data_IF_259220361005
#
_entry.id   IF_259220361005
#
_cell.length_a   1.000
_cell.length_b   1.000
_cell.length_c   1.000
_cell.angle_alpha   90.00
_cell.angle_beta   90.00
_cell.angle_gamma   90.00
#
_symmetry.space_group_name_H-M   'P 1'
#
loop_
_entity.id
_entity.type
_entity.pdbx_description
1 polymer ?
#
# COMPACT_ATOMS: atom_id res chain seq x y z
N UNK A 1 31.74 -39.77 52.83
CA UNK A 1 30.87 -40.83 52.33
C UNK A 1 29.89 -39.96 52.22
N UNK A 2 29.12 -40.33 51.23
CA UNK A 2 27.96 -39.31 50.34
C UNK A 2 28.10 -39.02 48.95
N UNK A 3 28.00 -40.50 48.17
CA UNK A 3 27.63 -40.49 46.92
C UNK A 3 26.07 -40.32 46.75
N UNK A 4 26.20 -39.66 45.39
CA UNK A 4 24.85 -39.76 44.53
C UNK A 4 25.13 -39.11 43.32
N UNK A 5 26.07 -40.12 42.57
CA UNK A 5 26.33 -39.76 40.97
C UNK A 5 24.83 -39.89 39.76
N UNK A 6 25.28 -39.36 38.84
CA UNK A 6 24.28 -39.64 37.56
C UNK A 6 22.79 -38.82 37.37
N UNK A 7 23.34 -37.81 36.84
CA UNK A 7 22.56 -37.05 35.57
C UNK A 7 23.16 -36.33 34.43
N UNK A 8 23.34 -37.24 33.71
CA UNK A 8 23.47 -36.46 31.81
C UNK A 8 25.26 -35.95 31.59
N UNK A 9 25.79 -36.76 31.19
CA UNK A 9 26.80 -35.94 30.32
C UNK A 9 26.84 -37.28 28.76
N UNK A 10 27.17 -36.11 27.80
CA UNK A 10 28.07 -37.06 26.76
C UNK A 10 26.68 -37.51 25.82
N UNK A 11 26.54 -36.39 24.82
CA UNK A 11 26.27 -36.76 23.20
C UNK A 11 27.10 -35.43 22.57
N UNK A 12 27.96 -35.79 22.09
CA UNK A 12 29.42 -34.69 21.66
C UNK A 12 28.58 -34.77 19.85
N UNK A 13 28.57 -33.77 19.34
CA UNK A 13 28.70 -33.67 17.74
C UNK A 13 28.50 -32.38 17.48
N UNK A 14 29.12 -31.00 16.87
CA UNK A 14 28.79 -30.17 16.36
C UNK A 14 28.81 -30.38 14.76
N UNK A 15 27.99 -30.03 14.21
CA UNK A 15 28.53 -29.68 12.54
C UNK A 15 28.73 -28.84 12.55
N UNK A 16 29.79 -28.27 12.49
CA UNK A 16 30.13 -26.98 11.49
C UNK A 16 29.58 -26.46 10.27
N UNK A 17 29.16 -25.46 9.73
CA UNK A 17 29.02 -25.41 8.23
C UNK A 17 27.93 -25.52 7.90
N UNK A 18 26.72 -24.98 7.94
CA UNK A 18 25.95 -25.07 6.55
C UNK A 18 25.47 -23.48 6.45
N UNK A 19 26.14 -22.66 5.78
CA UNK A 19 25.69 -21.50 5.05
C UNK A 19 25.11 -22.15 3.68
N UNK A 20 23.36 -22.03 4.14
CA UNK A 20 22.54 -21.70 2.85
C UNK A 20 21.61 -20.67 3.15
N UNK A 21 21.96 -19.53 2.15
CA UNK A 21 21.57 -18.72 1.71
C UNK A 21 20.21 -18.62 1.15
N UNK A 22 18.94 -18.38 1.91
CA UNK A 22 17.53 -18.57 1.56
C UNK A 22 16.53 -17.53 1.84
N UNK A 23 15.69 -16.87 0.90
CA UNK A 23 15.19 -16.25 0.85
C UNK A 23 14.55 -15.44 1.93
N UNK A 24 14.12 -14.42 2.58
CA UNK A 24 12.96 -13.86 3.24
C UNK A 24 12.20 -14.27 4.37
N UNK A 25 12.91 -14.33 5.76
CA UNK A 25 12.19 -15.03 6.74
C UNK A 25 11.36 -13.64 7.58
N UNK A 26 9.83 -14.15 7.72
CA UNK A 26 8.82 -13.66 8.89
C UNK A 26 9.29 -14.37 10.06
N UNK A 27 9.30 -13.22 11.35
CA UNK A 27 9.64 -13.71 12.06
C UNK A 27 8.55 -13.26 12.83
N UNK A 28 7.40 -13.83 13.03
CA UNK A 28 6.45 -13.54 14.34
C UNK A 28 6.76 -15.05 15.47
N UNK A 29 6.76 -14.87 16.66
CA UNK A 29 6.96 -15.89 17.41
C UNK A 29 6.15 -17.35 16.71
N UNK A 30 6.91 -18.43 17.44
CA UNK A 30 7.58 -19.61 16.87
C UNK A 30 7.08 -19.94 15.52
N UNK A 31 7.01 -19.06 14.48
CA UNK A 31 6.26 -19.52 13.01
C UNK A 31 7.06 -18.80 12.15
N UNK A 32 7.23 -19.97 10.83
CA UNK A 32 7.68 -19.68 9.67
C UNK A 32 7.23 -19.92 8.81
N UNK A 33 6.69 -19.14 7.74
CA UNK A 33 5.86 -19.49 6.02
C UNK A 33 7.22 -18.63 5.03
N UNK A 34 6.88 -19.97 4.24
CA UNK A 34 7.96 -19.76 2.60
C UNK A 34 7.15 -19.22 2.06
N UNK A 35 7.21 -18.22 1.36
CA UNK A 35 5.77 -17.62 0.34
C UNK A 35 5.85 -17.97 -0.97
N UNK A 36 7.30 -18.54 -1.11
CA UNK A 36 7.41 -18.94 -2.41
C UNK A 36 7.34 -20.50 -2.62
N UNK A 37 7.56 -21.41 -2.16
CA UNK A 37 7.04 -22.63 -1.79
C UNK A 37 5.96 -23.22 -1.15
N UNK A 38 5.47 -22.09 -0.30
CA UNK A 38 4.26 -22.23 1.01
C UNK A 38 4.38 -23.62 1.87
N UNK A 39 6.07 -23.79 2.19
CA UNK A 39 6.61 -24.34 2.84
C UNK A 39 5.93 -23.40 4.44
N UNK A 40 5.96 -24.46 5.62
CA UNK A 40 6.03 -23.77 6.82
C UNK A 40 5.88 -24.50 8.09
N UNK A 41 6.36 -23.91 9.00
CA UNK A 41 6.46 -24.46 10.67
C UNK A 41 6.08 -23.35 11.49
N UNK A 42 5.50 -24.50 12.68
CA UNK A 42 5.05 -24.02 13.99
C UNK A 42 6.05 -24.44 14.95
N UNK A 43 7.11 -23.81 15.59
CA UNK A 43 8.13 -24.16 16.47
C UNK A 43 7.99 -24.23 17.97
N UNK A 44 6.90 -23.96 18.16
CA UNK A 44 5.84 -24.09 19.56
C UNK A 44 4.91 -25.48 19.41
N UNK A 45 4.59 -26.26 18.21
CA UNK A 45 4.06 -26.77 18.44
C UNK A 45 4.87 -28.26 18.05
N UNK A 46 5.84 -28.16 16.71
CA UNK A 46 6.50 -29.04 16.07
C UNK A 46 5.74 -29.44 14.75
N UNK A 47 4.56 -28.76 14.58
CA UNK A 47 3.95 -29.22 13.02
C UNK A 47 4.97 -28.67 11.98
N UNK A 48 4.36 -29.00 10.97
CA UNK A 48 4.91 -27.88 9.60
C UNK A 48 4.09 -29.00 8.20
N UNK A 49 4.29 -27.76 7.02
CA UNK A 49 3.34 -28.48 6.05
C UNK A 49 4.24 -28.00 5.15
N UNK A 50 3.91 -28.44 3.32
CA UNK A 50 4.85 -28.00 2.77
C UNK A 50 3.76 -27.12 1.28
N UNK A 51 2.67 -27.02 1.77
CA UNK A 51 1.42 -26.35 0.55
C UNK A 51 0.71 -25.52 1.63
N UNK A 52 0.14 -24.56 0.62
CA UNK A 52 -0.70 -23.27 1.29
C UNK A 52 -1.93 -24.40 1.86
N UNK A 53 -2.76 -25.33 1.53
CA UNK A 53 -3.88 -26.32 2.05
C UNK A 53 -3.30 -26.64 3.31
N UNK A 54 -2.45 -27.44 3.70
CA UNK A 54 -1.60 -27.92 4.56
C UNK A 54 -1.11 -26.35 5.68
N UNK A 55 -0.95 -25.49 5.75
CA UNK A 55 -1.11 -24.52 6.15
C UNK A 55 -2.61 -23.43 6.99
N UNK A 56 -3.20 -23.96 5.63
CA UNK A 56 -4.89 -23.55 6.23
C UNK A 56 -5.37 -24.12 7.34
N UNK A 57 -5.21 -25.66 6.97
CA UNK A 57 -5.89 -26.68 7.50
C UNK A 57 -5.22 -26.05 9.23
N UNK A 58 -3.90 -26.66 8.92
CA UNK A 58 -3.10 -25.99 10.36
C UNK A 58 -3.73 -25.23 11.32
N UNK A 59 -3.83 -24.00 10.36
CA UNK A 59 -4.40 -22.35 11.21
C UNK A 59 -5.78 -22.57 11.83
N UNK A 60 -6.94 -23.56 10.87
CA UNK A 60 -8.36 -23.72 10.90
C UNK A 60 -8.67 -24.98 12.25
N UNK A 61 -8.03 -25.44 12.21
CA UNK A 61 -7.98 -27.29 12.96
C UNK A 61 -8.87 -27.76 11.78
N UNK A 62 -8.76 -27.69 10.46
CA UNK A 62 -9.31 -27.92 9.34
C UNK A 62 -8.40 -29.47 9.07
N UNK A 63 -9.38 -30.73 8.30
CA UNK A 63 -8.64 -32.04 7.89
C UNK A 63 -8.13 -30.94 6.60
N UNK A 64 -7.48 -31.56 6.01
CA UNK A 64 -6.68 -30.91 4.49
C UNK A 64 -7.77 -30.97 3.57
N UNK A 65 -8.91 -31.80 3.18
CA UNK A 65 -10.02 -31.81 2.17
C UNK A 65 -10.61 -31.14 2.45
N UNK A 66 -10.98 -30.07 3.77
CA UNK A 66 -11.91 -29.41 3.95
C UNK A 66 -11.22 -28.31 4.24
N UNK A 67 -10.37 -28.01 4.17
CA UNK A 67 -9.42 -26.75 4.01
C UNK A 67 -8.99 -26.35 2.87
N UNK A 68 -8.68 -27.66 1.73
CA UNK A 68 -8.98 -27.41 0.12
C UNK A 68 -10.47 -26.86 -0.30
N UNK A 69 -11.47 -27.11 0.49
CA UNK A 69 -13.02 -26.93 -0.13
C UNK A 69 -13.10 -25.90 -0.16
N UNK A 70 -12.59 -25.48 1.45
CA UNK A 70 -12.77 -23.85 2.11
C UNK A 70 -12.04 -22.65 1.30
N UNK A 71 -10.67 -23.16 0.91
CA UNK A 71 -9.85 -22.42 -0.11
C UNK A 71 -10.33 -22.37 -1.43
N UNK A 72 -10.86 -22.94 -2.03
CA UNK A 72 -11.39 -23.41 -3.53
C UNK A 72 -12.88 -22.26 -3.62
N UNK A 73 -13.44 -22.76 -2.37
CA UNK A 73 -14.58 -21.29 -1.62
C UNK A 73 -14.25 -20.26 -2.09
N UNK A 74 -13.20 -19.93 -1.25
CA UNK A 74 -13.03 -18.41 -0.99
C UNK A 74 -12.34 -18.12 -2.50
N UNK A 75 -11.64 -18.69 -3.23
CA UNK A 75 -11.24 -18.22 -4.35
C UNK A 75 -12.27 -18.33 -5.33
N UNK A 76 -13.27 -19.03 -5.57
CA UNK A 76 -14.53 -19.15 -6.36
C UNK A 76 -14.07 -20.14 -7.74
N UNK A 77 -13.30 -21.47 -6.81
CA UNK A 77 -13.36 -22.77 -7.76
C UNK A 77 -14.11 -23.49 -7.03
N UNK A 78 -14.84 -24.00 -8.20
CA UNK A 78 -15.58 -25.29 -7.52
C UNK A 78 -15.04 -26.97 -8.10
N UNK A 79 -14.44 -27.30 -6.80
CA UNK A 79 -13.65 -28.64 -7.15
C UNK A 79 -14.61 -29.53 -7.86
N UNK A 80 -14.03 -29.92 -9.32
CA UNK A 80 -14.40 -31.23 -10.11
C UNK A 80 -14.04 -32.00 -10.00
N UNK A 81 -15.13 -33.04 -9.22
CA UNK A 81 -15.22 -34.35 -8.61
C UNK A 81 -13.92 -35.07 -9.44
N UNK A 82 -13.26 -35.34 -9.46
CA UNK A 82 -12.43 -36.61 -9.18
C UNK A 82 -10.61 -36.52 -9.38
N UNK A 83 -9.86 -36.30 -8.84
CA UNK A 83 -8.38 -36.33 -8.90
C UNK A 83 -8.26 -37.96 -8.05
N UNK A 84 -8.56 -38.86 -9.10
CA UNK A 84 -7.39 -40.00 -9.50
C UNK A 84 -6.97 -40.20 -10.39
N UNK A 85 -5.64 -40.26 -10.21
CA UNK A 85 -4.29 -40.63 -11.58
C UNK A 85 -3.84 -39.14 -12.29
N UNK A 86 -3.40 -37.94 -12.06
CA UNK A 86 -2.58 -37.17 -12.58
C UNK A 86 -0.93 -37.68 -11.92
N UNK A 87 -0.39 -38.10 -12.86
CA UNK A 87 0.99 -38.48 -12.30
C UNK A 87 2.27 -37.21 -12.64
N UNK A 88 2.73 -36.67 -11.88
CA UNK A 88 3.75 -35.89 -11.83
C UNK A 88 4.22 -35.35 -12.73
N UNK A 89 4.13 -35.93 -14.54
CA UNK A 89 4.60 -35.71 -15.43
C UNK A 89 4.25 -34.67 -16.27
N UNK A 90 2.47 -34.19 -15.77
CA UNK A 90 1.63 -32.79 -16.64
C UNK A 90 2.31 -31.57 -16.50
N UNK A 91 2.55 -31.45 -15.28
CA UNK A 91 2.78 -29.44 -14.82
C UNK A 91 3.97 -29.09 -15.18
N UNK A 92 4.55 -29.59 -16.15
CA UNK A 92 5.89 -29.21 -16.33
C UNK A 92 6.36 -28.73 -18.02
N UNK A 93 4.83 -29.36 -18.61
CA UNK A 93 4.87 -29.43 -19.84
C UNK A 93 4.17 -27.90 -20.46
N UNK A 94 3.57 -27.32 -19.70
CA UNK A 94 2.46 -25.91 -20.07
C UNK A 94 3.06 -24.14 -20.21
N UNK A 95 4.70 -24.83 -19.48
CA UNK A 95 4.84 -23.57 -19.54
C UNK A 95 5.99 -23.38 -20.48
N UNK A 96 5.35 -23.48 -22.03
CA UNK A 96 6.62 -23.43 -22.90
C UNK A 96 6.09 -23.58 -24.58
N UNK A 97 5.47 -22.36 -25.30
CA UNK A 97 5.88 -22.13 -26.87
C UNK A 97 4.41 -21.90 -26.92
N UNK A 98 4.40 -20.89 -27.81
CA UNK A 98 2.73 -20.76 -28.24
C UNK A 98 2.76 -21.43 -29.99
N UNK A 99 1.34 -21.49 -30.00
CA UNK A 99 0.88 -21.60 -31.23
C UNK A 99 -0.16 -22.92 -31.73
N UNK A 100 -1.49 -23.61 -31.37
CA UNK A 100 -2.39 -23.70 -31.89
C UNK A 100 -3.59 -23.49 -31.70
N UNK A 101 -4.50 -23.12 -32.49
CA UNK A 101 -6.09 -23.56 -32.17
C UNK A 101 -6.45 -24.36 -32.47
N UNK A 102 -7.60 -24.73 -31.47
CA UNK A 102 -8.73 -25.33 -31.41
C UNK A 102 -9.86 -24.76 -31.44
N UNK A 103 -10.65 -24.80 -31.84
CA UNK A 103 -11.60 -24.11 -31.77
C UNK A 103 -13.20 -24.83 -30.94
N UNK A 104 -14.27 -23.84 -30.45
CA UNK A 104 -15.59 -23.53 -30.28
C UNK A 104 -15.48 -24.01 -28.95
N UNK A 105 -15.57 -22.93 -27.90
CA UNK A 105 -16.82 -22.37 -27.80
C UNK A 105 -16.97 -20.69 -27.49
N UNK A 106 -18.27 -19.70 -28.17
CA UNK A 106 -17.91 -18.26 -27.96
C UNK A 106 -17.74 -18.22 -26.41
N UNK A 107 -16.87 -17.98 -25.16
CA UNK A 107 -16.93 -17.24 -24.58
C UNK A 107 -16.85 -15.65 -25.09
N UNK A 108 -17.58 -14.86 -24.73
CA UNK A 108 -17.70 -13.53 -24.82
C UNK A 108 -16.93 -13.13 -23.51
N UNK A 109 -15.75 -12.37 -24.05
CA UNK A 109 -14.94 -11.54 -23.29
C UNK A 109 -15.72 -10.83 -22.19
N UNK A 110 -17.10 -10.42 -22.28
CA UNK A 110 -17.55 -9.28 -21.93
C UNK A 110 -18.25 -9.60 -20.60
N UNK A 111 -18.11 -10.81 -20.06
CA UNK A 111 -18.71 -11.40 -18.78
C UNK A 111 -17.54 -11.61 -17.73
N UNK A 112 -16.57 -11.07 -17.63
CA UNK A 112 -15.62 -11.01 -16.77
C UNK A 112 -16.23 -10.31 -15.06
N UNK A 113 -16.28 -10.89 -14.62
CA UNK A 113 -16.89 -10.72 -13.10
C UNK A 113 -15.81 -9.37 -12.88
N UNK A 114 -16.74 -8.42 -12.79
CA UNK A 114 -15.65 -6.97 -12.15
C UNK A 114 -14.41 -7.39 -11.24
N UNK A 115 -13.75 -7.35 -11.61
CA UNK A 115 -11.96 -7.37 -10.88
C UNK A 115 -12.47 -6.54 -9.22
N UNK A 116 -12.21 -7.57 -8.45
CA UNK A 116 -12.22 -6.74 -6.54
C UNK A 116 -11.35 -5.43 -6.89
N UNK A 117 -12.16 -4.11 -6.77
CA UNK A 117 -11.22 -3.25 -6.51
C UNK A 117 -10.39 -3.06 -5.31
N UNK A 118 -8.77 -2.94 -5.18
CA UNK A 118 -8.27 -2.92 -3.62
C UNK A 118 -7.81 -1.46 -3.57
N UNK A 119 -8.70 -1.25 -2.24
CA UNK A 119 -8.61 0.55 -2.04
C UNK A 119 -7.93 0.65 -0.92
N UNK A 120 -6.29 1.05 -0.75
CA UNK A 120 -5.77 1.46 0.44
C UNK A 120 -6.56 2.92 1.35
N UNK A 121 -7.10 2.77 2.36
CA UNK A 121 -6.81 4.37 2.59
C UNK A 121 -6.06 4.49 3.53
N UNK A 122 -5.37 5.70 3.59
CA UNK A 122 -4.18 6.14 4.80
C UNK A 122 -4.68 7.41 5.48
N UNK A 123 -4.76 7.34 6.45
CA UNK A 123 -5.32 8.07 7.76
C UNK A 123 -4.53 8.84 8.39
N UNK A 124 -3.83 9.79 8.82
CA UNK A 124 -2.83 10.77 9.77
C UNK A 124 -3.83 11.49 10.32
N UNK A 125 -4.12 11.38 11.23
CA UNK A 125 -4.55 11.85 12.79
C UNK A 125 -4.69 11.22 13.77
N UNK A 126 -4.26 11.52 14.49
CA UNK A 126 -4.37 11.51 16.64
C UNK A 126 -4.86 11.07 17.15
N UNK A 127 -6.13 11.96 16.85
CA UNK A 127 -7.79 11.66 17.37
C UNK A 127 -8.69 10.30 16.61
N UNK A 128 -8.88 9.78 17.28
CA UNK A 128 -9.89 8.25 16.68
C UNK A 128 -11.27 8.80 15.92
N UNK A 129 -11.93 9.48 17.07
CA UNK A 129 -13.18 10.15 16.93
C UNK A 129 -13.08 11.64 16.19
N UNK A 130 -12.12 11.64 15.47
CA UNK A 130 -11.77 13.19 14.51
C UNK A 130 -12.63 13.28 13.92
N UNK A 131 -12.94 14.10 13.10
CA UNK A 131 -13.81 14.02 11.62
C UNK A 131 -12.98 13.46 10.69
N UNK A 132 -11.52 13.49 10.51
CA UNK A 132 -10.63 12.71 9.95
C UNK A 132 -11.05 11.38 10.43
N UNK A 133 -11.39 10.89 11.50
CA UNK A 133 -10.92 9.43 11.55
C UNK A 133 -12.57 8.78 11.21
N UNK A 134 -13.51 9.80 10.98
CA UNK A 134 -14.88 9.54 10.95
C UNK A 134 -14.92 9.51 9.79
N UNK A 135 -14.46 9.99 8.94
CA UNK A 135 -14.58 10.71 7.19
C UNK A 135 -13.86 9.25 6.82
N UNK A 136 -12.83 8.26 7.35
CA UNK A 136 -12.02 7.47 6.54
C UNK A 136 -13.08 6.59 6.43
N UNK A 137 -13.23 6.38 8.37
CA UNK A 137 -14.49 4.97 8.38
C UNK A 137 -15.73 5.12 7.39
N UNK A 138 -16.30 6.38 6.93
CA UNK A 138 -16.95 6.69 6.06
C UNK A 138 -16.39 5.93 4.64
N UNK A 139 -15.64 6.30 4.16
CA UNK A 139 -14.61 6.19 3.08
C UNK A 139 -14.62 4.30 2.78
N UNK A 140 -14.37 3.81 4.04
CA UNK A 140 -14.15 2.21 4.43
C UNK A 140 -15.64 1.57 4.15
N UNK A 141 -16.45 2.07 4.59
CA UNK A 141 -17.67 1.76 4.32
C UNK A 141 -18.01 1.89 3.24
N UNK A 142 -18.10 2.85 2.79
CA UNK A 142 -18.59 2.71 1.16
C UNK A 142 -17.60 2.40 0.31
N UNK A 143 -16.48 1.80 0.54
CA UNK A 143 -15.87 1.09 -0.33
C UNK A 143 -16.24 -0.22 -0.44
N UNK A 144 -16.17 -1.31 0.98
CA UNK A 144 -16.49 -2.35 1.29
C UNK A 144 -18.55 -2.47 0.64
N UNK A 145 -19.16 -1.37 0.49
CA UNK A 145 -20.70 -1.65 -0.10
C UNK A 145 -20.51 -1.47 -1.55
N UNK A 146 -19.47 -0.88 -1.77
CA UNK A 146 -18.96 -1.29 -3.65
C UNK A 146 -18.15 -2.85 -3.85
N UNK A 147 -18.32 -3.59 -2.64
CA UNK A 147 -17.33 -5.21 -3.03
C UNK A 147 -15.54 -4.63 -3.05
N UNK A 148 -15.42 -3.71 -2.50
CA UNK A 148 -13.61 -3.57 -2.76
C UNK A 148 -13.18 -3.99 -1.72
N UNK A 149 -11.74 -4.55 -1.79
CA UNK A 149 -11.06 -5.30 -0.68
C UNK A 149 -10.64 -3.69 -0.15
N UNK A 150 -10.51 -3.71 1.38
CA UNK A 150 -10.44 -2.24 2.14
C UNK A 150 -9.01 -2.47 2.96
N UNK A 151 -7.88 -2.13 2.37
CA UNK A 151 -6.57 -1.94 3.19
C UNK A 151 -7.02 -0.63 4.21
N UNK A 152 -6.04 -0.72 5.23
CA UNK A 152 -6.12 0.60 6.25
C UNK A 152 -4.93 0.80 6.25
N UNK A 153 -4.11 2.38 6.71
CA UNK A 153 -2.91 2.34 7.18
C UNK A 153 -3.50 3.84 8.43
N UNK A 154 -3.94 3.43 9.27
CA UNK A 154 -3.81 4.17 10.22
C UNK A 154 -2.97 4.59 11.11
N UNK A 155 -1.56 5.88 10.44
CA UNK A 155 -0.75 5.99 10.63
C UNK A 155 -0.19 5.84 11.95
N UNK A 156 -1.13 7.05 12.46
CA UNK A 156 -0.98 7.29 14.43
C UNK A 156 -1.22 6.04 15.34
N UNK A 157 -2.50 5.21 14.85
CA UNK A 157 -2.51 3.84 15.36
C UNK A 157 -1.60 2.58 15.68
N UNK A 158 -0.88 3.16 13.88
CA UNK A 158 0.41 1.84 14.09
C UNK A 158 1.56 2.28 14.26
N UNK A 159 1.67 3.39 15.60
CA UNK A 159 2.73 4.15 15.68
C UNK A 159 4.05 4.41 14.80
N UNK A 160 3.59 4.62 13.24
CA UNK A 160 4.37 4.76 12.39
C UNK A 160 5.78 5.46 12.41
N UNK A 161 6.70 5.38 12.06
CA UNK A 161 7.73 5.84 12.76
C UNK A 161 8.31 7.03 11.61
N UNK A 162 7.70 7.99 11.52
CA UNK A 162 8.43 8.94 10.43
C UNK A 162 9.43 9.32 9.89
N UNK A 163 10.85 9.03 10.49
CA UNK A 163 11.68 9.96 10.62
C UNK A 163 12.70 8.99 9.77
N UNK A 164 13.74 9.32 8.54
CA UNK A 164 14.54 8.95 7.70
C UNK A 164 15.52 8.81 8.27
N UNK A 165 16.66 7.43 9.01
CA UNK A 165 18.06 7.58 9.92
C UNK A 165 18.48 6.36 9.08
N UNK A 166 20.23 6.46 9.56
CA UNK A 166 20.72 5.23 9.30
C UNK A 166 20.24 4.03 10.11
N UNK A 167 20.02 4.46 11.60
CA UNK A 167 19.29 3.02 12.63
C UNK A 167 18.31 2.22 12.20
N UNK A 168 17.59 2.75 10.78
CA UNK A 168 16.27 1.83 10.33
C UNK A 168 16.46 0.70 9.06
N UNK A 169 18.56 0.34 9.00
CA UNK A 169 19.44 -0.03 8.00
C UNK A 169 20.52 -0.52 8.73
N UNK A 170 20.75 -1.33 10.28
CA UNK A 170 21.59 -1.94 10.69
C UNK A 170 22.81 -3.26 9.97
N UNK A 171 22.33 -3.59 9.26
CA UNK A 171 22.69 -4.19 8.29
C UNK A 171 23.99 -3.76 7.24
N UNK A 172 23.45 -2.01 7.06
CA UNK A 172 24.83 -1.72 6.15
C UNK A 172 25.92 -1.03 7.33
N UNK A 173 26.72 -1.45 6.47
CA UNK A 173 28.33 -0.48 7.13
C UNK A 173 28.33 0.61 7.65
N UNK A 174 28.61 0.64 8.86
CA UNK A 174 28.57 1.73 9.98
C UNK A 174 30.02 2.74 9.70
N UNK A 175 30.60 2.24 8.64
CA UNK A 175 32.04 3.07 8.46
C UNK A 175 31.65 4.04 7.19
N UNK A 176 30.37 3.98 6.51
CA UNK A 176 30.57 5.35 6.24
C UNK A 176 29.31 6.20 6.09
N UNK A 177 28.86 7.41 5.45
CA UNK A 177 28.46 8.37 5.73
C UNK A 177 26.73 8.12 5.19
N UNK A 178 26.07 7.94 6.04
CA UNK A 178 24.41 7.65 5.33
C UNK A 178 24.01 8.29 4.29
N UNK A 179 23.89 7.53 3.62
CA UNK A 179 23.21 8.56 1.95
C UNK A 179 21.58 6.82 1.99
N UNK A 180 20.59 7.82 2.09
CA UNK A 180 19.29 7.25 2.69
C UNK A 180 18.98 6.82 0.98
N UNK A 181 19.44 7.20 -0.02
CA UNK A 181 19.18 7.27 -1.54
C UNK A 181 19.51 5.85 -1.50
N UNK A 182 20.84 5.63 -1.10
CA UNK A 182 21.86 4.18 -1.60
C UNK A 182 21.12 3.15 -0.40
N UNK A 183 21.04 3.16 0.72
CA UNK A 183 20.52 2.75 1.59
C UNK A 183 19.17 2.12 1.68
N UNK A 184 18.18 2.84 0.78
CA UNK A 184 16.89 1.95 0.40
C UNK A 184 16.97 1.25 -0.52
N UNK A 185 17.76 1.76 -1.66
CA UNK A 185 18.09 0.63 -3.02
C UNK A 185 18.69 -0.82 -2.38
N UNK A 186 19.69 -0.38 -1.55
CA UNK A 186 20.66 -1.54 -1.61
C UNK A 186 20.08 -2.74 -0.44
N UNK A 187 18.76 -1.96 0.75
CA UNK A 187 17.91 -2.59 1.11
C UNK A 187 17.01 -3.35 0.24
N UNK A 188 16.43 -2.54 -0.59
CA UNK A 188 15.33 -2.91 -1.66
C UNK A 188 15.63 -4.22 -2.52
N UNK A 189 17.12 -4.07 -2.63
CA UNK A 189 17.25 -5.13 -3.66
C UNK A 189 18.05 -6.35 -2.74
N UNK A 190 18.14 -6.27 -1.57
CA UNK A 190 18.38 -7.39 -0.24
C UNK A 190 17.16 -7.55 0.46
N UNK A 191 15.74 -7.33 0.02
CA UNK A 191 14.57 -7.23 0.60
C UNK A 191 14.83 -6.99 1.96
N UNK A 192 15.70 -6.08 2.38
CA UNK A 192 16.10 -5.51 3.56
C UNK A 192 15.88 -4.26 4.17
N UNK A 193 14.59 -4.34 3.31
CA UNK A 193 13.70 -2.86 3.74
C UNK A 193 13.48 -2.99 5.56
N UNK A 194 13.10 -2.19 6.16
CA UNK A 194 12.49 -1.94 7.70
C UNK A 194 11.14 -2.49 7.27
N UNK A 195 10.28 -3.61 8.61
CA UNK A 195 9.15 -3.89 8.43
C UNK A 195 7.92 -3.54 8.35
N UNK A 196 8.32 -1.97 8.94
CA UNK A 196 6.90 -1.27 8.97
C UNK A 196 7.00 -0.47 7.68
N UNK A 197 7.97 -0.51 7.29
CA UNK A 197 8.11 0.24 5.78
C UNK A 197 7.75 -0.86 4.72
N UNK A 198 8.26 -2.71 4.70
CA UNK A 198 7.77 -3.32 3.82
C UNK A 198 6.31 -3.59 3.27
N UNK A 199 5.85 -3.49 5.15
CA UNK A 199 4.24 -3.95 4.76
C UNK A 199 3.62 -2.91 4.65
N UNK A 200 4.00 -1.13 4.17
CA UNK A 200 3.46 -0.94 3.72
C UNK A 200 3.40 -0.63 1.88
N UNK A 201 4.77 -0.89 2.11
CA UNK A 201 4.61 -0.96 -0.16
C UNK A 201 3.77 -2.25 -0.14
N UNK A 202 3.65 -3.34 0.14
CA UNK A 202 2.60 -4.10 0.24
C UNK A 202 1.64 -3.80 -0.08
N UNK A 203 0.59 -2.91 0.78
CA UNK A 203 -0.53 -2.75 0.42
C UNK A 203 -0.56 -1.66 -0.92
N UNK A 204 0.80 -0.82 -0.90
CA UNK A 204 0.32 0.25 -2.28
C UNK A 204 0.72 -0.47 -3.42
N UNK A 205 1.49 -2.29 -3.71
CA UNK A 205 1.68 -2.40 -4.42
C UNK A 205 0.34 -3.46 -4.76
N UNK A 206 -0.55 -4.01 -4.06
CA UNK A 206 -2.08 -4.35 -4.29
C UNK A 206 -3.29 -3.44 -4.47
N UNK A 207 -3.15 -1.82 -4.15
CA UNK A 207 -3.93 -1.01 -4.44
C UNK A 207 -3.96 -0.82 -5.64
N UNK A 208 -5.32 -0.72 -6.11
CA UNK A 208 -5.55 -0.20 -7.29
C UNK A 208 -6.03 1.64 -7.24
N UNK A 209 -6.63 1.84 -5.86
CA UNK A 209 -6.69 2.92 -5.45
C UNK A 209 -6.10 3.57 -4.01
N UNK A 210 -5.79 4.72 -4.08
CA UNK A 210 -5.20 4.98 -2.83
C UNK A 210 -5.71 6.41 -2.38
N UNK A 211 -6.57 6.54 -1.26
CA UNK A 211 -7.41 7.45 -0.53
C UNK A 211 -6.43 7.86 0.74
N UNK A 212 -6.22 8.98 1.06
CA UNK A 212 -5.88 9.63 2.17
C UNK A 212 -6.69 11.18 2.67
N UNK A 213 -6.80 10.65 4.43
CA UNK A 213 -7.38 11.36 4.61
C UNK A 213 -6.19 11.98 5.75
N UNK A 214 -6.75 13.28 5.80
CA UNK A 214 -5.53 14.09 6.74
C UNK A 214 -5.92 15.69 6.48
N UNK A 215 -5.62 16.52 7.97
CA UNK A 215 -5.96 17.73 7.67
C UNK A 215 -4.60 18.81 7.41
N UNK A 216 -4.96 19.81 7.02
CA UNK A 216 -3.81 20.58 6.49
C UNK A 216 -2.99 21.34 7.79
N UNK A 217 -2.29 20.91 8.05
CA UNK A 217 -1.08 21.27 9.50
C UNK A 217 -0.09 21.90 8.90
N UNK A 218 0.00 23.85 9.19
CA UNK A 218 1.28 24.53 8.61
C UNK A 218 1.39 24.57 6.84
N UNK A 219 0.02 24.55 6.32
CA UNK A 219 0.34 25.05 4.79
C UNK A 219 0.55 23.31 4.40
N UNK A 220 0.81 22.35 5.03
CA UNK A 220 0.87 21.02 4.25
C UNK A 220 -0.07 19.47 5.10
N UNK A 221 0.12 18.71 4.65
CA UNK A 221 0.24 17.37 5.40
C UNK A 221 0.77 17.57 6.63
N UNK A 222 0.31 16.28 7.38
CA UNK A 222 0.76 16.26 8.77
C UNK A 222 2.33 15.88 8.67
N UNK A 223 3.28 16.13 9.68
CA UNK A 223 4.65 15.18 9.55
C UNK A 223 4.84 13.89 9.55
N UNK A 224 3.25 13.02 10.06
CA UNK A 224 3.73 11.45 9.91
C UNK A 224 3.18 10.91 8.94
N UNK A 225 2.39 11.95 7.77
CA UNK A 225 2.43 11.25 6.29
C UNK A 225 3.48 11.83 5.45
N UNK A 226 4.02 13.11 5.92
CA UNK A 226 5.27 13.57 4.81
C UNK A 226 6.37 12.52 5.18
N UNK A 227 6.38 11.98 6.44
CA UNK A 227 7.63 11.09 7.11
C UNK A 227 7.28 9.22 6.51
N UNK A 228 5.78 8.92 6.39
CA UNK A 228 5.19 7.95 5.74
C UNK A 228 5.92 8.10 4.05
N UNK A 229 5.45 8.61 3.47
CA UNK A 229 5.79 9.40 2.00
C UNK A 229 7.45 8.92 1.73
N UNK A 230 8.64 9.62 2.67
CA UNK A 230 9.99 9.89 2.94
C UNK A 230 10.58 8.30 3.19
N UNK A 231 9.80 6.94 3.74
CA UNK A 231 10.18 5.85 4.40
C UNK A 231 9.30 4.58 2.99
N UNK A 232 8.03 5.18 2.51
CA UNK A 232 7.54 4.16 1.99
C UNK A 232 7.56 3.98 0.48
N UNK A 233 7.73 5.41 0.42
CA UNK A 233 8.09 5.91 -1.31
C UNK A 233 9.97 5.52 -1.52
N UNK A 234 10.20 4.05 -1.44
CA UNK A 234 11.70 3.89 -1.14
C UNK A 234 11.91 3.92 -2.62
N UNK A 235 13.64 4.19 -2.66
CA UNK A 235 14.18 4.14 -4.16
C UNK A 235 14.78 2.77 -3.91
N UNK A 236 15.03 2.00 -4.98
CA UNK A 236 14.79 0.89 -6.19
C UNK A 236 13.45 -0.16 -5.63
N UNK A 237 13.06 0.10 -4.75
CA UNK A 237 11.77 -0.38 -4.56
C UNK A 237 10.51 -0.23 -5.16
N UNK A 238 10.47 1.25 -5.17
CA UNK A 238 9.06 1.89 -5.60
C UNK A 238 9.09 2.43 -6.89
N UNK A 239 10.35 2.97 -7.26
CA UNK A 239 11.00 3.89 -8.18
C UNK A 239 12.10 4.15 -8.39
N UNK A 240 12.61 4.49 -9.48
CA UNK A 240 14.11 4.02 -10.33
C UNK A 240 14.28 5.51 -11.26
N UNK A 241 15.75 5.88 -11.79
CA UNK A 241 15.64 6.89 -12.38
C UNK A 241 14.98 7.01 -13.71
N UNK A 242 14.84 6.08 -14.04
CA UNK A 242 14.21 5.33 -15.32
C UNK A 242 12.56 4.86 -14.95
N UNK A 243 12.14 4.87 -14.20
CA UNK A 243 10.69 4.57 -13.72
C UNK A 243 9.77 5.17 -12.78
N UNK A 244 9.82 6.60 -13.27
CA UNK A 244 9.28 7.86 -12.77
C UNK A 244 8.30 8.50 -13.73
N UNK A 245 7.27 9.10 -13.39
CA UNK A 245 6.36 9.98 -13.79
C UNK A 245 5.95 9.09 -14.84
N UNK A 246 5.91 9.41 -16.62
CA UNK A 246 4.81 8.58 -17.06
C UNK A 246 5.55 7.08 -17.16
N UNK A 247 6.00 6.69 -16.47
CA UNK A 247 6.59 4.84 -16.80
C UNK A 247 7.27 4.94 -15.06
N UNK A 248 6.18 5.51 -14.28
CA UNK A 248 6.77 4.87 -12.43
C UNK A 248 5.56 4.01 -12.51
N UNK A 249 5.51 3.26 -11.32
CA UNK A 249 5.07 1.70 -11.20
C UNK A 249 3.85 1.72 -10.77
N UNK A 250 2.97 2.86 -10.66
CA UNK A 250 1.76 3.22 -10.80
C UNK A 250 0.48 3.42 -11.35
N UNK A 251 1.40 3.28 -12.70
CA UNK A 251 0.67 3.36 -14.42
C UNK A 251 -0.52 3.06 -14.18
N UNK A 252 -1.97 3.86 -14.89
CA UNK A 252 -3.01 3.37 -14.34
C UNK A 252 -3.93 3.67 -13.00
N UNK A 253 -3.25 3.82 -11.95
CA UNK A 253 -3.72 3.80 -10.63
C UNK A 253 -4.01 5.14 -10.39
N UNK A 254 -5.34 5.56 -9.72
CA UNK A 254 -5.46 6.76 -8.81
C UNK A 254 -5.28 6.92 -7.24
N UNK A 255 -4.92 8.04 -7.10
CA UNK A 255 -5.15 8.88 -5.88
C UNK A 255 -5.81 10.00 -5.57
N UNK A 256 -6.64 9.99 -4.29
CA UNK A 256 -7.41 11.05 -4.00
C UNK A 256 -7.08 11.30 -2.68
N UNK A 257 -7.37 13.01 -2.00
CA UNK A 257 -6.69 13.61 -0.99
C UNK A 257 -7.95 14.01 -1.12
N UNK A 258 -8.44 13.54 0.78
CA UNK A 258 -9.53 14.09 1.48
C UNK A 258 -9.36 14.51 2.26
N UNK A 259 -9.38 16.21 2.82
CA UNK A 259 -8.52 16.98 3.22
C UNK A 259 -9.04 17.97 4.10
N UNK A 260 -9.49 18.69 5.70
CA UNK A 260 -9.84 19.32 5.98
C UNK A 260 -9.09 20.64 6.38
N UNK A 261 -9.56 21.71 6.08
CA UNK A 261 -8.54 23.12 6.68
C UNK A 261 -9.18 23.61 7.88
N UNK A 262 -8.82 24.34 8.69
CA UNK A 262 -9.13 25.11 9.59
C UNK A 262 -10.12 26.61 9.09
N UNK A 263 -9.30 27.24 7.95
CA UNK A 263 -9.36 28.18 7.26
C UNK A 263 -10.93 27.81 6.59
N UNK A 264 -12.09 28.99 6.30
CA UNK A 264 -12.95 29.20 5.36
C UNK A 264 -12.61 28.89 4.08
N UNK A 265 -13.45 28.51 3.36
CA UNK A 265 -12.98 28.55 1.64
C UNK A 265 -12.72 29.63 0.93
N UNK A 266 -12.82 31.05 1.38
CA UNK A 266 -12.78 32.29 0.73
C UNK A 266 -11.36 32.20 1.06
N UNK A 267 -10.67 32.11 2.30
CA UNK A 267 -9.46 32.60 2.44
C UNK A 267 -8.68 31.09 1.88
N UNK A 268 -8.94 30.18 2.10
CA UNK A 268 -8.04 29.24 0.89
C UNK A 268 -8.26 29.00 -0.31
N UNK A 269 -9.11 30.26 -0.82
CA UNK A 269 -8.95 30.24 -2.32
C UNK A 269 -7.53 31.09 -2.75
N UNK A 270 -7.59 31.04 -4.56
CA UNK A 270 -6.63 31.59 -4.77
C UNK A 270 -5.78 33.02 -4.78
N UNK A 271 -6.80 33.81 -4.34
CA UNK A 271 -6.62 35.54 -3.54
C UNK A 271 -7.14 35.41 -2.26
N UNK A 272 -7.04 34.27 -1.70
CA UNK A 272 -7.10 33.94 -0.05
C UNK A 272 -5.89 34.44 0.57
N UNK A 273 -6.09 34.94 1.95
CA UNK A 273 -4.69 35.46 2.68
C UNK A 273 -4.32 33.63 3.04
N UNK A 274 -5.03 32.78 3.24
CA UNK A 274 -4.70 31.35 3.63
C UNK A 274 -3.77 30.45 2.76
N UNK A 275 -4.08 31.56 1.12
CA UNK A 275 -3.56 30.82 -0.20
C UNK A 275 -4.40 30.10 -0.39
N UNK A 276 -3.95 29.27 -1.94
CA UNK A 276 -4.69 28.66 -2.94
C UNK A 276 -4.32 26.93 -2.52
N UNK A 277 -5.29 26.20 -1.57
CA UNK A 277 -5.74 25.01 -1.17
C UNK A 277 -4.44 24.10 -2.09
N UNK A 278 -5.68 24.42 -3.26
CA UNK A 278 -4.75 23.12 -4.75
C UNK A 278 -3.53 23.38 -4.83
N UNK A 279 -2.68 24.79 -4.81
CA UNK A 279 -1.18 25.09 -4.88
C UNK A 279 -1.02 24.32 -3.80
N UNK A 280 -1.07 24.20 -2.50
CA UNK A 280 -0.37 23.99 -1.12
C UNK A 280 -0.42 22.25 -1.53
N UNK A 281 -1.58 22.01 -2.13
CA UNK A 281 -1.26 20.21 -2.21
C UNK A 281 -0.80 19.94 -3.54
N UNK A 282 -0.62 20.70 -4.06
CA UNK A 282 0.26 20.28 -5.58
C UNK A 282 1.90 19.95 -5.47
N UNK A 283 2.41 20.01 -4.04
CA UNK A 283 3.64 19.01 -4.20
C UNK A 283 3.73 17.82 -3.64
N UNK A 284 2.52 18.14 -3.13
CA UNK A 284 2.15 16.08 -2.10
C UNK A 284 1.55 15.61 -3.63
N UNK A 285 0.67 15.82 -4.35
CA UNK A 285 0.52 15.12 -5.42
C UNK A 285 1.09 14.97 -6.43
N UNK A 286 2.33 16.11 -6.67
CA UNK A 286 3.65 15.92 -7.44
C UNK A 286 4.51 14.70 -7.34
N UNK A 287 4.80 14.22 -5.94
CA UNK A 287 5.19 13.26 -5.41
C UNK A 287 4.78 11.74 -6.17
N UNK A 288 3.27 11.99 -5.91
CA UNK A 288 2.46 10.27 -6.76
C UNK A 288 2.30 10.34 -7.55
N UNK A 289 2.10 11.43 -8.53
CA UNK A 289 2.45 11.74 -10.00
C UNK A 289 3.92 11.42 -10.38
N UNK A 290 5.09 11.29 -9.74
CA UNK A 290 6.38 10.95 -9.98
C UNK A 290 6.75 9.22 -9.82
N UNK A 291 5.81 8.80 -8.81
CA UNK A 291 5.31 7.37 -9.14
C UNK A 291 4.25 7.14 -10.09
N UNK A 292 3.66 7.48 -11.02
CA UNK A 292 2.70 7.25 -12.13
C UNK A 292 1.59 7.49 -11.76
N UNK A 293 0.64 7.78 -10.30
CA UNK A 293 -0.68 7.86 -9.83
C UNK A 293 -1.28 9.10 -10.86
N UNK A 294 -2.25 8.62 -11.66
CA UNK A 294 -3.07 9.36 -12.00
C UNK A 294 -4.08 10.43 -10.31
N UNK A 295 -3.82 11.44 -10.34
CA UNK A 295 -4.13 12.47 -9.01
C UNK A 295 -5.17 12.80 -9.17
N UNK A 296 -6.61 12.19 -8.64
CA UNK A 296 -8.10 13.37 -8.57
C UNK A 296 -7.83 14.58 -8.08
N UNK A 297 -8.77 15.52 -8.19
CA UNK A 297 -8.77 16.84 -8.01
C UNK A 297 -9.24 16.09 -6.07
N UNK A 298 -8.35 17.13 -5.01
CA UNK A 298 -8.98 16.87 -3.88
C UNK A 298 -10.81 16.97 -3.55
N UNK A 299 -10.88 16.34 -2.47
CA UNK A 299 -11.84 16.40 -2.20
C UNK A 299 -11.57 17.34 -0.66
N UNK A 300 -12.20 18.26 -0.47
CA UNK A 300 -11.83 19.82 0.88
C UNK A 300 -13.19 19.91 1.48
N UNK A 301 -12.71 19.64 2.52
CA UNK A 301 -13.54 20.55 4.00
C UNK A 301 -13.36 21.28 4.38
N UNK A 302 -13.64 22.63 4.62
CA UNK A 302 -13.35 23.84 5.17
C UNK A 302 -13.99 24.12 6.33
N UNK A 303 -13.19 25.26 7.02
CA UNK A 303 -13.80 25.36 8.32
C UNK A 303 -13.72 24.46 9.77
N UNK A 304 -12.88 23.68 9.62
CA UNK A 304 -12.81 22.60 10.37
C UNK A 304 -12.18 22.37 11.59
N UNK A 305 -12.51 23.06 12.60
CA UNK A 305 -11.74 23.51 14.08
C UNK A 305 -12.91 23.72 15.13
N UNK A 306 -12.62 23.29 16.46
CA UNK A 306 -13.07 23.16 17.63
C UNK A 306 -13.82 24.19 18.11
N UNK A 307 -13.15 25.31 17.59
CA UNK A 307 -13.38 27.17 18.24
C UNK A 307 -14.59 27.60 18.41
N UNK A 308 -15.92 26.78 17.18
CA UNK A 308 -17.14 27.01 16.75
C UNK A 308 -18.01 26.84 19.00
N UNK A 309 -18.93 27.65 18.93
CA UNK A 309 -20.32 27.45 20.06
C UNK A 309 -21.54 27.87 19.56
N UNK A 310 -22.35 27.31 19.80
CA UNK A 310 -23.87 27.98 19.63
C UNK A 310 -24.20 27.23 18.29
N UNK A 311 -24.84 28.06 17.22
CA UNK A 311 -25.71 28.10 16.57
C UNK A 311 -24.45 27.69 15.47
N UNK A 312 -23.33 28.58 15.55
CA UNK A 312 -22.11 28.03 14.72
C UNK A 312 -21.67 26.71 14.88
N UNK A 313 -21.52 25.95 16.20
CA UNK A 313 -21.03 24.67 15.86
C UNK A 313 -21.90 24.09 15.49
N UNK A 314 -23.01 23.90 15.75
CA UNK A 314 -24.38 22.90 15.22
C UNK A 314 -24.39 23.14 13.41
N UNK A 315 -24.27 23.97 12.88
CA UNK A 315 -23.98 24.27 11.13
C UNK A 315 -23.13 23.55 11.14
N UNK A 316 -21.53 24.05 11.68
CA UNK A 316 -20.43 22.99 11.51
C UNK A 316 -20.90 21.24 11.63
N UNK A 317 -21.27 20.60 12.51
CA UNK A 317 -21.74 19.62 12.95
C UNK A 317 -22.74 18.82 11.25
N UNK A 318 -23.47 19.95 11.50
CA UNK A 318 -24.63 19.44 10.00
C UNK A 318 -24.20 19.10 9.16
N UNK A 319 -22.86 20.14 8.77
CA UNK A 319 -22.02 20.02 7.23
C UNK A 319 -21.19 19.62 7.17
N UNK A 320 -20.12 18.70 8.61
CA UNK A 320 -19.61 17.88 8.49
C UNK A 320 -20.29 16.56 8.50
N UNK A 321 -21.70 15.95 9.10
CA UNK A 321 -22.40 15.24 8.38
C UNK A 321 -22.94 14.46 7.11
N UNK A 322 -23.17 16.25 6.60
CA UNK A 322 -22.98 15.72 5.27
C UNK A 322 -22.18 15.60 4.13
N UNK A 323 -21.09 15.69 4.35
CA UNK A 323 -20.06 15.79 4.13
C UNK A 323 -19.81 14.30 4.08
N UNK A 324 -19.92 13.75 5.19
CA UNK A 324 -19.85 12.19 5.67
C UNK A 324 -20.89 11.30 4.53
N UNK A 325 -22.28 11.72 4.58
CA UNK A 325 -23.35 11.11 3.99
C UNK A 325 -22.60 11.03 2.31
N UNK A 326 -21.98 12.17 2.06
CA UNK A 326 -21.62 12.26 0.53
C UNK A 326 -20.41 10.89 -0.08
N UNK A 327 -19.83 10.87 1.18
CA UNK A 327 -19.02 9.94 0.63
C UNK A 327 -19.27 8.49 -0.20
N UNK A 328 -20.45 8.05 0.23
CA UNK A 328 -21.06 7.14 -0.91
C UNK A 328 -20.81 7.29 -2.15
N UNK A 329 -21.40 8.42 -2.79
CA UNK A 329 -21.27 9.15 -4.36
C UNK A 329 -20.23 9.47 -4.77
N UNK A 330 -19.64 9.92 -3.68
CA UNK A 330 -17.88 10.55 -3.64
C UNK A 330 -17.18 8.89 -4.50
N UNK A 331 -17.39 7.74 -4.25
CA UNK A 331 -16.70 6.72 -4.15
C UNK A 331 -17.37 5.84 -5.05
N UNK A 332 -18.83 5.69 -4.97
CA UNK A 332 -19.48 5.80 -6.86
C UNK A 332 -18.91 6.07 -7.91
N UNK A 333 -18.27 7.58 -7.55
CA UNK A 333 -18.08 8.00 -9.09
C UNK A 333 -16.78 8.57 -8.78
N UNK A 334 -15.46 7.42 -8.40
CA UNK A 334 -14.60 8.39 -8.48
C UNK A 334 -13.93 7.86 -9.16
N UNK A 335 -14.18 6.84 -9.88
CA UNK A 335 -13.52 6.99 -11.39
C UNK A 335 -13.79 8.21 -12.77
N UNK A 336 -14.78 8.74 -12.48
CA UNK A 336 -14.98 9.53 -12.94
C UNK A 336 -14.58 10.83 -12.78
N UNK A 337 -13.67 11.12 -11.15
CA UNK A 337 -13.61 11.96 -10.91
C UNK A 337 -12.56 13.06 -11.74
N UNK A 338 -12.43 14.37 -11.89
CA UNK A 338 -11.35 14.93 -12.44
C UNK A 338 -10.06 14.77 -11.93
N UNK A 339 -9.09 14.81 -12.90
CA UNK A 339 -7.83 14.81 -11.78
C UNK A 339 -7.12 16.00 -12.47
N UNK A 340 -5.78 16.23 -11.74
CA UNK A 340 -4.76 17.21 -11.22
C UNK A 340 -4.23 16.80 -12.34
N UNK A 341 -4.34 17.88 -13.91
CA UNK A 341 -3.81 17.96 -15.01
C UNK A 341 -1.84 18.20 -14.45
N UNK A 342 -0.98 17.80 -15.13
CA UNK A 342 0.38 17.65 -14.83
C UNK A 342 0.89 17.40 -16.26
N UNK A 343 2.46 18.18 -16.46
CA UNK A 343 2.75 18.04 -17.96
C UNK A 343 3.35 16.63 -18.15
N UNK A 344 3.36 15.77 -19.45
CA UNK A 344 3.65 14.67 -19.55
C UNK A 344 5.26 14.76 -19.59
N UNK A 345 5.90 13.83 -19.90
CA UNK A 345 7.87 14.01 -20.21
C UNK A 345 7.72 13.95 -21.87
N UNK A 346 7.24 13.59 -22.41
CA UNK A 346 7.11 14.84 -23.93
C UNK A 346 7.23 16.06 -23.84
N UNK A 347 6.69 16.76 -22.88
CA UNK A 347 6.56 17.72 -22.53
C UNK A 347 8.08 18.72 -22.32
N UNK A 348 8.75 18.28 -22.18
CA UNK A 348 9.97 18.10 -21.36
C UNK A 348 10.98 18.24 -23.08
N UNK A 349 12.50 18.75 -22.47
CA UNK A 349 13.13 19.17 -23.42
C UNK A 349 14.29 18.12 -22.61
N UNK A 350 15.33 17.71 -23.80
CA UNK A 350 16.75 16.74 -23.04
C UNK A 350 17.21 17.24 -21.92
N UNK A 351 17.28 18.30 -21.92
CA UNK A 351 17.68 18.93 -20.56
C UNK A 351 16.89 19.02 -19.35
N UNK A 352 15.69 18.33 -19.37
CA UNK A 352 14.47 17.76 -17.92
C UNK A 352 13.18 19.62 -18.28
N UNK A 353 13.39 20.85 -19.24
CA UNK A 353 13.23 21.81 -19.08
C UNK A 353 12.00 21.65 -20.06
N UNK A 354 10.35 22.53 -19.55
CA UNK A 354 9.68 22.46 -20.20
C UNK A 354 9.34 23.16 -21.51
N UNK A 355 8.83 22.52 -22.05
CA UNK A 355 9.22 23.36 -24.35
C UNK A 355 8.49 24.40 -24.44
N UNK A 356 8.89 25.20 -25.21
CA UNK A 356 7.92 26.52 -25.42
C UNK A 356 6.79 27.26 -25.92
N UNK A 357 6.23 25.61 -26.30
CA UNK A 357 5.56 25.58 -27.12
C UNK A 357 4.08 24.78 -26.65
N UNK A 358 4.80 24.34 -25.32
CA UNK A 358 4.00 23.22 -24.86
C UNK A 358 2.96 24.09 -23.56
N UNK A 359 1.70 23.60 -23.47
CA UNK A 359 1.23 24.56 -22.03
C UNK A 359 1.93 23.86 -20.83
N UNK A 360 1.74 25.19 -19.83
CA UNK A 360 1.81 25.16 -18.47
C UNK A 360 1.00 24.74 -17.61
N UNK A 361 0.90 23.27 -17.11
CA UNK A 361 -0.62 23.02 -16.17
C UNK A 361 -0.19 23.78 -14.46
N UNK A 362 0.82 24.11 -14.23
CA UNK A 362 1.24 24.61 -12.69
C UNK A 362 1.71 25.56 -12.59
N UNK A 363 2.11 26.50 -11.61
CA UNK A 363 3.07 27.56 -11.19
C UNK A 363 4.19 26.80 -10.75
N UNK A 364 3.98 25.84 -10.53
CA UNK A 364 5.61 25.49 -9.89
C UNK A 364 6.54 24.81 -11.41
N UNK A 365 5.84 24.40 -12.15
CA UNK A 365 6.36 24.96 -13.97
C UNK A 365 6.16 25.56 -14.82
N UNK A 366 6.97 26.29 -15.03
CA UNK A 366 6.49 27.76 -15.70
C UNK A 366 7.92 27.74 -16.90
N UNK A 367 6.82 28.51 -17.64
CA UNK A 367 7.59 29.10 -19.59
C UNK A 367 8.71 29.49 -18.63
N UNK A 368 10.01 29.92 -19.38
CA UNK A 368 11.00 30.97 -19.21
C UNK A 368 10.74 32.24 -19.42
N UNK A 369 10.77 33.34 -18.56
CA UNK A 369 9.87 34.43 -19.36
C UNK A 369 10.64 35.13 -20.61
#
# INVERSE_FOLDING_TARGET
>A
MGDVSSRLGCFNQRPQNCRLALPITFIAAPFKINIETGQWADFATGDAGGDPVSLYAYLNGLKQGDAARALCDHWGYTMQDNFSTLSRKKWLLHNGRAGRSLGGENCSINDLEPTLTTTLIVLAHPEPHSFNGAWASATQKACEAMGDTVLISDLVAMNFQPVERANNYPHLPSNHHFDALKAQEEAAEQDMLPDDVGREIVKLLRADRVIFHFPIWWFAPPAILKGWFDRVLAHGALHTVERRFDKGHFLGRKALFCVTTGSNEEESAFNGREGDIHMLLWPTAYTLRYLGFSVAVPEIVHGVHGYHHGARKEALEERLVRALKAQTELISEFDRRPLIQFNADEDFNANGRLKSDRPSYSQFIRKAS
#
